data_IF_301297613286
#
_entry.id   IF_301297613286
#
_cell.length_a   1.000
_cell.length_b   1.000
_cell.length_c   1.000
_cell.angle_alpha   90.00
_cell.angle_beta   90.00
_cell.angle_gamma   90.00
#
_symmetry.space_group_name_H-M   'P 1'
#
loop_
_entity.id
_entity.type
_entity.pdbx_description
1 polymer ?
#
# COMPACT_ATOMS: atom_id res chain seq x y z
N UNK A 1 14.39 15.14 -24.69
CA UNK A 1 14.14 13.80 -25.08
C UNK A 1 12.97 13.42 -24.30
N UNK A 2 11.84 13.19 -24.59
CA UNK A 2 10.68 13.14 -23.37
C UNK A 2 10.19 12.27 -23.90
N UNK A 3 10.45 11.04 -22.99
CA UNK A 3 10.81 9.82 -22.85
C UNK A 3 8.90 9.52 -22.09
N UNK A 4 7.52 10.18 -22.46
CA UNK A 4 6.85 9.51 -21.81
C UNK A 4 6.01 8.79 -22.12
N UNK A 5 6.96 7.88 -22.63
CA UNK A 5 6.52 6.29 -23.00
C UNK A 5 6.52 5.24 -21.63
N UNK A 6 5.75 4.87 -20.99
CA UNK A 6 6.22 3.99 -19.94
C UNK A 6 6.58 2.51 -20.29
N UNK A 7 7.94 2.67 -20.62
CA UNK A 7 8.60 1.59 -20.87
C UNK A 7 9.06 0.86 -19.62
N UNK A 8 8.99 -0.06 -19.61
CA UNK A 8 8.95 -1.11 -17.92
C UNK A 8 10.29 -1.32 -17.84
N UNK A 9 10.63 -1.48 -16.39
CA UNK A 9 11.87 -1.53 -16.52
C UNK A 9 12.62 -3.27 -16.27
N UNK A 10 11.62 -4.07 -17.07
CA UNK A 10 11.53 -5.80 -16.31
C UNK A 10 12.88 -6.14 -17.52
N UNK A 11 13.14 -5.14 -18.74
CA UNK A 11 14.62 -5.80 -18.92
C UNK A 11 15.94 -5.66 -18.11
N UNK A 12 15.92 -5.07 -17.07
CA UNK A 12 17.21 -4.50 -16.43
C UNK A 12 16.99 -5.67 -14.89
N UNK A 13 16.20 -6.32 -14.65
CA UNK A 13 16.34 -7.10 -13.93
C UNK A 13 17.19 -8.18 -13.81
N UNK A 14 17.80 -8.49 -12.30
CA UNK A 14 18.69 -9.55 -12.13
C UNK A 14 18.31 -10.85 -12.52
N UNK A 15 18.55 -11.49 -13.70
CA UNK A 15 18.49 -13.11 -13.83
C UNK A 15 18.07 -13.75 -12.80
N UNK A 16 19.12 -13.85 -11.65
CA UNK A 16 18.82 -14.61 -10.53
C UNK A 16 17.70 -14.62 -9.83
N UNK A 17 17.13 -13.51 -9.81
CA UNK A 17 16.14 -13.56 -9.34
C UNK A 17 14.84 -14.64 -9.93
N UNK A 18 14.96 -14.85 -10.79
CA UNK A 18 13.83 -15.95 -11.74
C UNK A 18 12.57 -15.35 -11.55
N UNK A 19 12.50 -13.89 -12.02
CA UNK A 19 10.70 -13.53 -12.14
C UNK A 19 10.47 -13.71 -10.81
N UNK A 20 11.05 -13.68 -9.59
CA UNK A 20 10.27 -13.53 -8.08
C UNK A 20 10.83 -12.24 -8.31
N UNK A 21 10.38 -11.03 -8.66
CA UNK A 21 9.91 -9.86 -8.58
C UNK A 21 8.88 -9.44 -8.43
N UNK A 22 7.94 -8.77 -8.01
CA UNK A 22 6.83 -8.28 -8.47
C UNK A 22 7.02 -7.07 -9.13
N UNK A 23 6.51 -6.37 -10.48
CA UNK A 23 6.86 -5.86 -11.50
C UNK A 23 6.64 -4.30 -11.13
N UNK A 24 5.59 -4.10 -10.58
CA UNK A 24 5.00 -2.77 -9.78
C UNK A 24 5.73 -2.34 -8.88
N UNK A 25 6.79 -3.08 -7.74
CA UNK A 25 7.50 -2.15 -6.87
C UNK A 25 8.86 -2.03 -7.74
N UNK A 26 9.45 -3.40 -8.46
CA UNK A 26 10.55 -3.03 -9.91
C UNK A 26 10.43 -1.81 -10.12
N UNK A 27 9.58 -1.16 -11.35
CA UNK A 27 9.39 -0.06 -11.84
C UNK A 27 9.62 1.47 -11.00
N UNK A 28 8.84 1.01 -9.73
CA UNK A 28 8.91 2.00 -8.56
C UNK A 28 10.41 2.38 -8.22
N UNK A 29 11.32 1.27 -7.88
CA UNK A 29 12.20 1.45 -7.39
C UNK A 29 13.23 1.68 -8.48
N UNK A 30 13.23 1.07 -9.54
CA UNK A 30 14.05 1.44 -11.15
C UNK A 30 13.87 2.99 -11.03
N UNK A 31 12.43 3.84 -11.16
CA UNK A 31 12.83 4.99 -11.74
C UNK A 31 13.06 6.22 -10.37
N UNK A 32 13.14 5.08 -9.32
CA UNK A 32 13.64 5.87 -7.84
C UNK A 32 14.99 5.48 -7.96
N UNK A 33 15.87 5.30 -8.77
CA UNK A 33 17.26 4.65 -8.81
C UNK A 33 17.75 5.70 -10.08
N UNK A 34 16.84 5.93 -11.26
CA UNK A 34 17.30 6.44 -12.53
C UNK A 34 17.45 7.96 -12.10
N UNK A 35 16.71 8.42 -11.14
CA UNK A 35 16.32 10.07 -10.45
C UNK A 35 17.70 10.12 -9.45
N UNK A 36 18.40 9.05 -8.86
CA UNK A 36 19.75 8.96 -7.96
C UNK A 36 21.02 9.50 -9.01
N UNK A 37 20.70 9.04 -10.08
CA UNK A 37 21.71 8.54 -11.06
C UNK A 37 22.31 9.94 -11.59
N UNK A 38 21.12 11.15 -12.09
CA UNK A 38 20.74 12.07 -12.22
C UNK A 38 22.54 13.40 -12.37
N UNK A 39 22.64 13.27 -14.14
CA UNK A 39 23.46 14.37 -14.23
C UNK A 39 23.36 15.27 -13.61
N UNK A 40 22.45 16.28 -13.61
CA UNK A 40 22.28 17.76 -12.66
C UNK A 40 22.30 17.13 -11.58
N UNK A 41 22.90 17.72 -10.14
CA UNK A 41 23.30 16.79 -9.09
C UNK A 41 21.96 17.24 -8.30
N UNK A 42 21.38 18.88 -8.50
CA UNK A 42 20.12 19.38 -8.13
C UNK A 42 19.01 18.85 -8.32
N UNK A 43 18.97 17.90 -9.41
CA UNK A 43 17.46 16.73 -9.45
C UNK A 43 17.66 15.72 -8.73
N UNK A 44 19.00 15.62 -8.43
CA UNK A 44 19.28 14.36 -7.39
C UNK A 44 17.89 14.17 -5.83
N UNK A 45 17.56 13.36 -5.40
CA UNK A 45 16.36 13.25 -4.67
C UNK A 45 17.40 13.43 -3.14
N UNK A 46 17.06 14.15 -2.14
CA UNK A 46 17.90 13.98 -0.99
C UNK A 46 17.71 12.39 -0.24
N UNK A 47 18.28 11.90 0.39
CA UNK A 47 18.70 10.85 1.10
C UNK A 47 17.17 10.57 1.85
N UNK A 48 16.47 11.61 2.67
CA UNK A 48 15.42 11.74 3.12
C UNK A 48 14.05 11.32 2.29
N UNK A 49 14.06 11.87 0.92
CA UNK A 49 13.61 11.49 0.25
C UNK A 49 13.38 10.02 -0.88
N UNK A 50 14.56 9.63 -0.42
CA UNK A 50 14.73 8.41 -0.77
C UNK A 50 14.42 7.25 -0.23
N UNK A 51 14.30 7.24 1.02
CA UNK A 51 14.10 6.20 2.17
C UNK A 51 12.21 6.82 1.92
N UNK A 52 12.12 7.96 2.39
CA UNK A 52 10.36 7.68 2.33
C UNK A 52 9.78 7.24 1.05
N UNK A 53 10.16 7.46 -0.42
CA UNK A 53 9.80 6.44 -1.13
C UNK A 53 10.01 5.06 -1.30
N UNK A 54 11.28 4.69 -0.36
CA UNK A 54 11.18 3.17 -0.44
C UNK A 54 10.13 2.72 0.66
N UNK A 55 9.97 3.46 1.54
CA UNK A 55 9.25 3.24 3.10
C UNK A 55 7.51 2.90 2.11
N UNK A 56 7.38 4.15 1.26
CA UNK A 56 5.64 3.95 0.58
C UNK A 56 5.76 2.54 -0.23
N UNK A 57 6.83 2.14 -0.89
CA UNK A 57 6.85 0.87 -1.80
C UNK A 57 6.56 -0.29 -1.20
N UNK A 58 7.83 -0.37 0.44
CA UNK A 58 7.25 -1.05 1.39
C UNK A 58 6.12 -1.48 1.76
N UNK A 59 5.18 -0.48 2.18
CA UNK A 59 4.11 -0.08 2.76
C UNK A 59 3.37 -0.66 2.13
N UNK A 60 2.87 -0.21 0.73
CA UNK A 60 1.86 -0.81 -0.42
C UNK A 60 2.32 -2.32 -0.77
N UNK A 61 3.19 -2.64 -0.56
CA UNK A 61 3.36 -4.28 -0.62
C UNK A 61 2.75 -5.10 0.53
N UNK A 62 2.52 -4.35 1.56
CA UNK A 62 2.05 -4.48 2.92
C UNK A 62 0.43 -4.69 2.57
N UNK A 63 0.16 -3.78 2.55
CA UNK A 63 -1.56 -3.07 2.16
C UNK A 63 -2.49 -4.31 1.11
N UNK A 64 -1.64 -4.33 0.08
CA UNK A 64 -1.75 -5.56 -1.29
C UNK A 64 -2.01 -6.97 -0.33
N UNK A 65 -0.99 -7.17 0.61
CA UNK A 65 -0.87 -8.83 0.93
C UNK A 65 -2.34 -8.61 2.15
N UNK A 66 -2.56 -7.75 3.14
CA UNK A 66 -3.79 -7.70 3.71
C UNK A 66 -4.83 -7.84 2.75
N UNK A 67 -5.31 -7.11 1.59
CA UNK A 67 -5.93 -7.06 1.01
C UNK A 67 -6.51 -8.59 0.59
N UNK A 68 -5.43 -9.74 -0.30
CA UNK A 68 -5.64 -10.51 -0.87
C UNK A 68 -5.80 -11.42 0.83
N UNK A 69 -5.37 -11.61 1.79
CA UNK A 69 -5.58 -12.23 2.59
C UNK A 69 -7.07 -12.37 3.27
N UNK A 70 -7.71 -10.37 2.92
CA UNK A 70 -8.75 -10.87 3.92
C UNK A 70 -10.13 -11.33 2.50
N UNK A 71 -9.47 -11.48 1.18
CA UNK A 71 -10.54 -11.75 -0.19
C UNK A 71 -10.24 -13.32 0.16
N UNK A 72 -9.49 -13.96 0.50
CA UNK A 72 -9.64 -15.47 0.43
C UNK A 72 -10.07 -16.21 1.54
N UNK A 73 -10.74 -15.49 2.60
CA UNK A 73 -11.44 -15.67 3.85
C UNK A 73 -12.96 -15.96 3.50
N UNK A 74 -13.36 -15.50 1.99
CA UNK A 74 -15.04 -15.66 1.98
C UNK A 74 -15.53 -16.52 0.52
N UNK A 75 -13.91 -17.57 0.50
CA UNK A 75 -14.63 -18.30 -0.14
C UNK A 75 -14.93 -19.89 0.20
N UNK A 76 -15.16 -20.43 1.11
CA UNK A 76 -15.66 -21.14 2.19
C UNK A 76 -17.13 -21.23 2.26
N UNK A 77 -18.18 -21.68 0.88
CA UNK A 77 -19.50 -21.92 0.72
C UNK A 77 -20.34 -21.20 1.60
N UNK A 78 -21.52 -20.27 1.18
CA UNK A 78 -22.39 -19.46 0.77
C UNK A 78 -23.24 -20.37 -0.18
N UNK A 79 -23.87 -21.85 0.10
CA UNK A 79 -25.27 -21.81 -0.70
C UNK A 79 -26.78 -20.72 0.39
N UNK A 80 -26.66 -19.77 -0.04
CA UNK A 80 -27.47 -18.95 0.23
C UNK A 80 -29.27 -19.69 -0.42
N UNK A 81 -29.95 -20.34 0.70
CA UNK A 81 -31.25 -20.16 0.30
C UNK A 81 -31.86 -19.22 0.25
N UNK A 82 -32.62 -18.99 -0.04
CA UNK A 82 -33.26 -18.00 -0.75
C UNK A 82 -34.79 -18.12 0.66
N UNK A 83 -34.58 -17.45 1.54
CA UNK A 83 -36.16 -17.28 2.01
C UNK A 83 -35.39 -15.63 2.74
N UNK A 84 -36.80 -15.04 2.63
CA UNK A 84 -36.50 -13.68 3.75
C UNK A 84 -38.14 -13.64 3.52
N UNK A 85 -38.55 -13.19 5.37
CA UNK A 85 -38.36 -11.47 5.46
C UNK A 85 -38.35 -11.37 7.31
N UNK A 86 -37.67 -9.96 7.00
CA UNK A 86 -38.49 -9.55 8.15
C UNK A 86 -37.55 -9.15 9.85
N UNK A 87 -37.48 -8.12 10.11
CA UNK A 87 -37.06 -7.13 11.34
C UNK A 87 -35.90 -7.22 12.68
N UNK A 88 -35.18 -5.94 12.71
CA UNK A 88 -35.00 -5.67 14.15
C UNK A 88 -33.71 -5.28 14.23
N UNK A 89 -33.77 -3.89 14.37
CA UNK A 89 -33.11 -2.78 15.24
C UNK A 89 -31.51 -2.46 15.73
N UNK A 90 -30.51 -2.37 15.68
CA UNK A 90 -29.81 -1.82 16.47
C UNK A 90 -29.25 -0.20 16.02
N UNK A 91 -29.35 0.63 16.26
CA UNK A 91 -28.95 2.24 16.49
C UNK A 91 -27.81 1.73 17.51
N UNK A 92 -25.90 2.04 17.26
CA UNK A 92 -24.71 2.10 17.97
C UNK A 92 -25.09 3.79 18.16
N UNK A 93 -25.29 3.63 20.40
CA UNK A 93 -25.17 4.87 20.64
C UNK A 93 -23.43 5.40 20.79
N UNK A 94 -22.39 6.59 20.93
CA UNK A 94 -21.55 7.36 20.83
C UNK A 94 -21.50 8.08 22.33
N UNK A 95 -20.86 7.23 23.07
CA UNK A 95 -20.46 7.73 24.49
C UNK A 95 -19.22 8.37 24.39
N UNK A 96 -18.92 9.47 24.79
CA UNK A 96 -17.55 10.45 25.07
C UNK A 96 -17.86 10.74 26.82
N UNK A 97 -16.85 10.20 27.36
CA UNK A 97 -16.52 10.92 28.99
C UNK A 97 -15.21 11.40 29.09
N UNK A 98 -15.78 12.96 29.31
CA UNK A 98 -14.72 13.93 29.17
C UNK A 98 -14.20 13.74 31.12
N UNK A 99 -12.90 13.54 31.49
CA UNK A 99 -12.77 13.52 32.56
C UNK A 99 -12.48 15.14 33.37
N UNK A 100 -12.95 15.65 34.20
CA UNK A 100 -12.71 16.72 35.05
C UNK A 100 -11.65 16.66 35.68
N UNK A 101 -11.05 17.70 35.86
CA UNK A 101 -9.67 17.68 36.70
C UNK A 101 -10.09 18.80 38.04
N UNK A 102 -9.52 18.42 39.11
CA UNK A 102 -10.08 19.00 40.83
C UNK A 102 -8.60 18.66 41.21
N UNK A 103 -8.73 20.50 41.35
CA UNK A 103 -7.72 20.98 42.27
C UNK A 103 -8.53 20.93 43.93
N UNK A 104 -7.86 20.40 44.59
CA UNK A 104 -7.57 20.67 46.48
C UNK A 104 -6.65 21.11 46.90
N UNK A 105 -6.44 22.54 47.72
CA UNK A 105 -6.08 23.22 48.15
C UNK A 105 -4.81 23.04 49.40
#
# INVERSE_FOLDING_TARGET
>A
MNTEGKVGWEEIVDSKLEGKCDFQELNEVAALAYKCINRAPRKRPSMRDIVQVLTRILKARHQRNHHKKSLSATTDDVAIDVDEPENKDHVTDHRRDESIDSAND
#
